data_IF_409662030810
#
_entry.id   IF_409662030810
#
_cell.length_a   1.000
_cell.length_b   1.000
_cell.length_c   1.000
_cell.angle_alpha   90.00
_cell.angle_beta   90.00
_cell.angle_gamma   90.00
#
_symmetry.space_group_name_H-M   'P 1'
#
loop_
_entity.id
_entity.type
_entity.pdbx_description
1 polymer ?
#
# COMPACT_ATOMS: atom_id res chain seq x y z
N UNK A 1 -30.49 -9.36 -27.67
CA UNK A 1 -29.19 -9.15 -27.62
C UNK A 1 -28.88 -9.19 -26.06
N UNK A 2 -28.38 -10.07 -25.35
CA UNK A 2 -27.46 -11.05 -24.54
C UNK A 2 -26.40 -9.69 -24.36
N UNK A 3 -26.52 -8.88 -23.70
CA UNK A 3 -25.06 -8.21 -23.38
C UNK A 3 -24.30 -9.29 -22.17
N UNK A 4 -23.10 -9.59 -22.74
CA UNK A 4 -22.68 -10.61 -21.91
C UNK A 4 -21.81 -9.58 -21.12
N UNK A 5 -21.98 -9.63 -19.41
CA UNK A 5 -21.25 -8.02 -18.76
C UNK A 5 -19.98 -8.89 -19.05
N UNK A 6 -19.11 -8.26 -19.75
CA UNK A 6 -17.51 -8.06 -20.02
C UNK A 6 -17.27 -7.75 -18.90
N UNK A 7 -16.39 -8.17 -18.36
CA UNK A 7 -15.44 -7.79 -16.78
C UNK A 7 -14.58 -6.62 -16.72
N UNK A 8 -14.94 -5.47 -17.96
CA UNK A 8 -14.10 -4.18 -18.29
C UNK A 8 -14.33 -3.48 -17.42
N UNK A 9 -13.35 -3.16 -16.74
CA UNK A 9 -13.50 -1.98 -15.61
C UNK A 9 -13.61 -1.06 -16.87
N UNK A 10 -14.81 -0.63 -16.64
CA UNK A 10 -14.93 0.82 -17.32
C UNK A 10 -14.35 2.41 -15.96
N UNK A 11 -13.47 3.00 -16.12
CA UNK A 11 -13.38 4.02 -15.64
C UNK A 11 -14.55 4.86 -14.93
N UNK A 12 -15.70 4.49 -15.77
CA UNK A 12 -16.96 4.79 -14.81
C UNK A 12 -17.47 3.96 -13.83
N UNK A 13 -17.09 2.60 -13.87
CA UNK A 13 -17.59 1.96 -12.54
C UNK A 13 -16.84 2.36 -11.12
N UNK A 14 -15.77 2.98 -11.12
CA UNK A 14 -14.65 3.32 -10.12
C UNK A 14 -15.39 4.75 -10.08
N UNK A 15 -15.83 5.64 -11.05
CA UNK A 15 -16.51 7.15 -10.63
C UNK A 15 -17.43 6.49 -10.16
N UNK A 16 -18.58 5.70 -10.61
CA UNK A 16 -19.84 5.22 -10.32
C UNK A 16 -19.46 4.99 -8.53
N UNK A 17 -18.36 4.74 -7.84
CA UNK A 17 -18.40 3.51 -6.77
C UNK A 17 -17.84 4.93 -5.49
N UNK A 18 -17.22 6.04 -6.37
CA UNK A 18 -16.27 7.26 -5.38
C UNK A 18 -17.64 7.58 -5.53
N UNK A 19 -18.77 8.08 -6.30
CA UNK A 19 -19.70 9.16 -6.19
C UNK A 19 -20.68 9.02 -4.84
N UNK A 20 -20.96 7.07 -5.11
CA UNK A 20 -21.65 6.52 -4.01
C UNK A 20 -21.12 6.72 -2.86
N UNK A 21 -20.09 6.57 -2.34
CA UNK A 21 -19.14 6.54 -0.98
C UNK A 21 -19.38 8.09 -0.66
N UNK A 22 -19.06 9.31 -1.70
CA UNK A 22 -19.36 10.67 -1.13
C UNK A 22 -20.82 11.25 -0.46
N UNK A 23 -21.78 10.50 -1.41
CA UNK A 23 -23.58 10.36 -1.12
C UNK A 23 -23.73 9.71 -0.10
N UNK A 24 -23.38 8.58 0.22
CA UNK A 24 -23.65 8.23 1.28
C UNK A 24 -23.55 8.86 3.07
N UNK A 25 -22.88 10.04 2.71
CA UNK A 25 -22.45 11.00 4.31
C UNK A 25 -23.06 12.43 4.15
N UNK A 26 -23.87 13.04 4.57
CA UNK A 26 -23.98 14.48 4.51
C UNK A 26 -22.56 15.08 4.60
N UNK A 27 -23.21 16.45 3.16
CA UNK A 27 -21.64 16.96 2.73
C UNK A 27 -21.04 17.83 3.85
N UNK A 28 -21.67 18.04 4.58
CA UNK A 28 -21.26 19.35 5.88
C UNK A 28 -20.24 18.34 6.55
N UNK A 29 -20.70 16.93 6.90
CA UNK A 29 -19.78 15.82 7.69
C UNK A 29 -18.92 15.29 6.63
N UNK A 30 -19.24 15.16 5.02
CA UNK A 30 -17.63 14.63 4.25
C UNK A 30 -16.44 15.90 4.32
N UNK A 31 -16.95 17.08 4.44
CA UNK A 31 -16.11 18.53 4.60
C UNK A 31 -15.67 18.54 5.82
N UNK A 32 -16.62 18.61 7.06
CA UNK A 32 -15.73 18.39 8.49
C UNK A 32 -14.50 16.92 8.29
N UNK A 33 -14.84 15.58 8.07
CA UNK A 33 -14.23 14.59 7.95
C UNK A 33 -12.88 14.97 7.00
N UNK A 34 -13.16 15.33 5.75
CA UNK A 34 -11.33 15.88 5.24
C UNK A 34 -11.12 16.76 5.78
N UNK A 35 -11.18 17.86 6.63
CA UNK A 35 -10.67 18.58 7.75
C UNK A 35 -9.59 17.98 8.26
N UNK A 36 -10.53 16.84 8.88
CA UNK A 36 -10.23 15.98 10.13
C UNK A 36 -9.00 15.01 9.80
N UNK A 37 -9.45 14.30 8.36
CA UNK A 37 -8.14 13.65 8.10
C UNK A 37 -6.77 14.45 7.47
N UNK A 38 -6.88 15.75 7.01
CA UNK A 38 -5.74 16.19 6.46
C UNK A 38 -4.72 16.31 7.43
N UNK A 39 -4.97 16.71 8.88
CA UNK A 39 -3.38 16.40 9.63
C UNK A 39 -2.83 15.43 9.51
N UNK A 40 -3.28 14.14 9.36
CA UNK A 40 -2.62 13.36 9.27
C UNK A 40 -1.98 12.92 7.63
N UNK A 41 -2.65 13.16 7.25
CA UNK A 41 -1.84 13.48 5.57
C UNK A 41 -0.66 14.25 5.15
N UNK A 42 -1.18 15.28 6.18
CA UNK A 42 0.16 16.03 6.08
C UNK A 42 1.55 15.46 7.30
N UNK A 43 1.10 15.22 7.97
CA UNK A 43 2.17 14.39 9.45
C UNK A 43 3.23 13.46 8.83
N UNK A 44 2.08 12.56 8.07
CA UNK A 44 2.49 11.40 7.00
C UNK A 44 3.60 12.03 6.05
N UNK A 45 3.60 13.09 5.30
CA UNK A 45 3.84 13.67 3.80
C UNK A 45 5.25 14.27 4.26
N UNK A 46 5.47 15.20 5.69
CA UNK A 46 6.16 15.70 6.66
C UNK A 46 7.25 14.88 7.85
N UNK A 47 7.21 13.48 7.26
CA UNK A 47 7.48 12.77 8.58
C UNK A 47 8.94 12.57 8.22
N UNK A 48 9.65 12.51 9.14
CA UNK A 48 11.84 12.37 8.68
C UNK A 48 11.86 10.87 8.04
N UNK A 49 10.67 9.91 8.40
CA UNK A 49 10.85 8.87 7.20
C UNK A 49 11.34 8.81 5.82
N UNK A 50 11.22 10.10 5.21
CA UNK A 50 10.62 10.34 4.06
C UNK A 50 11.90 11.22 3.47
N UNK A 51 12.77 11.51 4.59
CA UNK A 51 13.83 12.12 4.69
C UNK A 51 15.20 11.32 4.81
N UNK A 52 14.93 10.39 4.83
CA UNK A 52 16.13 9.21 5.68
C UNK A 52 17.34 9.31 4.75
N UNK A 53 18.44 9.15 5.02
CA UNK A 53 19.59 9.02 4.52
C UNK A 53 19.83 8.00 3.02
N UNK A 54 19.03 7.04 3.34
CA UNK A 54 19.00 5.45 2.98
C UNK A 54 18.20 5.74 1.67
N UNK A 55 17.39 6.42 1.67
CA UNK A 55 16.33 7.46 0.46
C UNK A 55 17.88 7.99 -0.63
N UNK A 56 18.47 8.92 -0.22
CA UNK A 56 19.57 9.28 -0.78
C UNK A 56 20.81 8.53 -1.99
N UNK A 57 21.10 7.34 -0.76
CA UNK A 57 22.11 6.54 -1.03
C UNK A 57 21.18 5.62 -1.90
N UNK A 58 20.06 5.46 -2.05
CA UNK A 58 19.14 4.18 -2.54
C UNK A 58 19.39 5.67 -4.54
N UNK A 59 18.88 6.52 -4.38
CA UNK A 59 18.64 7.23 -5.22
C UNK A 59 20.18 7.60 -6.34
N UNK A 60 21.01 7.87 -5.34
CA UNK A 60 22.39 7.97 -5.83
C UNK A 60 23.37 6.95 -6.53
N UNK A 61 22.25 5.63 -6.34
CA UNK A 61 23.12 4.10 -6.50
C UNK A 61 24.10 4.00 -5.78
N UNK A 62 23.98 4.18 -4.48
CA UNK A 62 25.18 3.73 -3.76
C UNK A 62 25.83 2.35 -3.23
N UNK A 63 24.23 1.85 -3.06
CA UNK A 63 24.79 0.70 -2.83
C UNK A 63 24.75 -0.65 -3.66
N UNK A 64 25.37 -1.69 -3.13
CA UNK A 64 25.94 -2.68 -3.90
C UNK A 64 24.60 -3.77 -3.82
N UNK A 65 24.55 -4.83 -4.66
CA UNK A 65 24.47 -5.92 -5.07
C UNK A 65 23.35 -6.77 -3.76
N UNK A 66 24.68 -7.00 -2.95
CA UNK A 66 24.79 -7.83 -1.82
C UNK A 66 23.96 -7.08 -0.77
N UNK A 67 24.00 -5.62 -0.88
CA UNK A 67 22.58 -4.83 0.40
C UNK A 67 21.59 -4.92 0.31
N UNK A 68 21.81 -4.85 -1.40
CA UNK A 68 20.16 -4.50 -2.23
C UNK A 68 19.51 -5.55 -1.90
N UNK A 69 20.21 -7.05 -1.87
CA UNK A 69 19.57 -8.51 -1.64
C UNK A 69 19.31 -8.58 -0.31
N UNK A 70 19.88 -8.17 0.86
CA UNK A 70 19.76 -8.31 2.01
C UNK A 70 18.21 -7.14 2.29
N UNK A 71 18.04 -6.02 1.76
CA UNK A 71 17.47 -4.82 1.92
C UNK A 71 15.67 -5.99 1.48
N UNK A 72 15.78 -6.45 0.25
CA UNK A 72 14.94 -7.14 -0.18
C UNK A 72 14.10 -8.52 0.09
N UNK A 73 15.12 -8.91 1.02
CA UNK A 73 14.95 -10.02 1.80
C UNK A 73 14.06 -9.79 2.93
N UNK A 74 13.95 -8.38 3.54
CA UNK A 74 13.49 -8.11 4.95
C UNK A 74 12.57 -7.41 4.79
N UNK A 75 12.69 -6.76 3.63
CA UNK A 75 11.19 -5.86 2.90
C UNK A 75 10.42 -6.78 2.55
N UNK A 76 10.51 -8.02 1.83
CA UNK A 76 9.32 -8.95 1.85
C UNK A 76 9.13 -9.40 3.03
N UNK A 77 9.41 -9.28 4.32
CA UNK A 77 9.15 -10.04 5.26
C UNK A 77 8.45 -8.78 6.09
N UNK A 78 8.53 -7.38 5.76
CA UNK A 78 7.42 -6.30 6.44
C UNK A 78 6.26 -6.01 5.98
N UNK A 79 6.02 -6.54 4.49
CA UNK A 79 4.76 -6.34 3.94
C UNK A 79 4.60 -6.90 2.33
N UNK A 80 5.68 -6.90 1.82
CA UNK A 80 5.25 -7.82 0.52
C UNK A 80 4.22 -8.74 0.67
N UNK A 81 4.89 -10.02 1.68
CA UNK A 81 4.44 -10.96 1.72
C UNK A 81 2.90 -11.06 2.41
N UNK A 82 2.51 -10.15 2.71
CA UNK A 82 0.98 -9.75 3.80
C UNK A 82 0.23 -8.78 3.16
N UNK A 83 0.75 -8.06 1.76
CA UNK A 83 0.22 -6.93 1.84
C UNK A 83 -1.73 -7.31 0.72
N UNK A 84 -1.35 -8.56 0.06
CA UNK A 84 -2.76 -8.66 -0.18
C UNK A 84 -3.36 -9.80 0.77
N UNK A 85 -2.81 -10.09 2.08
CA UNK A 85 -3.51 -10.36 3.20
C UNK A 85 -4.15 -9.74 3.98
N UNK A 86 -3.26 -7.98 4.25
CA UNK A 86 -3.47 -6.75 5.06
C UNK A 86 -5.45 -6.47 3.51
N UNK A 87 -5.20 -6.42 2.48
CA UNK A 87 -6.55 -6.15 1.82
C UNK A 87 -7.46 -6.45 1.74
N UNK A 88 -7.17 -7.88 2.08
CA UNK A 88 -8.31 -9.27 2.51
C UNK A 88 -9.26 -8.77 3.60
N UNK A 89 -8.70 -8.46 4.50
CA UNK A 89 -8.53 -8.19 5.77
C UNK A 89 -9.34 -6.97 5.79
N UNK A 90 -9.20 -5.84 5.09
CA UNK A 90 -9.65 -4.96 5.09
C UNK A 90 -10.97 -4.48 4.06
N UNK A 91 -11.53 -5.53 3.22
CA UNK A 91 -12.33 -5.72 2.46
C UNK A 91 -13.60 -6.53 3.21
N UNK A 92 -13.18 -7.69 4.17
CA UNK A 92 -13.59 -8.13 4.71
C UNK A 92 -14.58 -6.79 5.92
N UNK A 93 -13.62 -6.21 6.68
CA UNK A 93 -13.97 -5.15 7.64
C UNK A 93 -14.07 -4.24 6.84
N UNK A 94 -14.91 -4.15 5.88
CA UNK A 94 -15.69 -3.00 5.67
C UNK A 94 -17.37 -3.44 5.90
N UNK A 95 -17.63 -4.43 6.45
CA UNK A 95 -18.53 -4.80 7.67
C UNK A 95 -19.05 -3.69 8.32
N UNK A 96 -17.84 -3.32 9.15
CA UNK A 96 -18.12 -2.20 10.01
C UNK A 96 -18.92 -0.74 9.37
N UNK A 97 -18.88 -0.66 8.55
CA UNK A 97 -19.92 0.28 7.53
C UNK A 97 -21.14 0.20 7.90
N UNK A 98 -21.99 -0.98 8.78
CA UNK A 98 -23.07 -1.35 8.72
C UNK A 98 -23.51 -0.47 9.78
N UNK A 99 -22.74 -0.10 10.49
CA UNK A 99 -22.82 0.58 12.00
C UNK A 99 -22.06 1.62 12.12
N UNK A 100 -21.59 1.96 11.03
CA UNK A 100 -20.65 3.61 11.54
C UNK A 100 -21.65 4.77 11.44
N UNK A 101 -21.65 5.95 11.98
CA UNK A 101 -23.18 6.66 12.26
C UNK A 101 -22.61 7.94 11.52
N UNK A 102 -21.84 8.27 10.72
CA UNK A 102 -21.61 9.11 9.60
C UNK A 102 -22.38 8.87 8.32
N UNK A 103 -22.64 7.51 8.12
CA UNK A 103 -23.55 7.28 7.28
C UNK A 103 -24.78 7.00 7.33
N UNK A 104 -25.47 7.63 6.47
CA UNK A 104 -27.17 7.42 6.67
C UNK A 104 -27.46 5.78 6.76
N UNK A 105 -28.59 6.14 7.26
CA UNK A 105 -29.06 4.77 7.41
C UNK A 105 -29.68 3.58 7.07
N UNK A 106 -29.84 4.63 6.10
CA UNK A 106 -30.83 3.37 4.17
C UNK A 106 -29.34 3.15 3.32
N UNK A 107 -28.19 3.68 3.90
CA UNK A 107 -26.84 3.44 2.58
C UNK A 107 -26.17 2.80 3.28
N UNK A 108 -26.12 2.13 4.64
CA UNK A 108 -24.84 1.90 5.59
C UNK A 108 -24.91 0.22 5.15
N UNK A 109 -25.84 -0.40 5.02
CA UNK A 109 -26.07 -2.00 4.14
C UNK A 109 -25.79 -2.24 2.86
N UNK A 110 -25.37 -1.01 1.91
CA UNK A 110 -24.73 -1.14 1.26
C UNK A 110 -23.46 -0.42 1.04
N UNK A 111 -23.33 0.39 1.67
CA UNK A 111 -21.56 1.09 2.09
C UNK A 111 -20.44 -0.03 2.29
N UNK A 112 -20.81 -1.03 2.91
CA UNK A 112 -20.15 -2.28 2.77
C UNK A 112 -19.68 -2.77 1.18
N UNK A 113 -20.69 -2.35 0.57
CA UNK A 113 -20.56 -3.36 -0.77
C UNK A 113 -19.63 -2.81 -1.71
N UNK A 114 -20.06 -1.01 -1.66
CA UNK A 114 -19.23 -0.39 -2.56
C UNK A 114 -17.73 0.11 -1.89
N UNK A 115 -17.67 -0.28 -0.89
CA UNK A 115 -16.49 -0.42 0.06
C UNK A 115 -15.71 -1.29 -0.18
N UNK A 116 -15.87 -2.31 -0.81
CA UNK A 116 -15.38 -3.70 -0.56
C UNK A 116 -15.42 -3.97 -2.27
N UNK A 117 -16.03 -3.39 -3.45
CA UNK A 117 -16.10 -2.99 -4.53
C UNK A 117 -14.48 -2.19 -4.98
N UNK A 118 -14.51 -0.91 -4.24
CA UNK A 118 -13.24 0.04 -4.72
C UNK A 118 -11.81 -1.13 -4.11
N UNK A 119 -11.78 -1.33 -2.77
CA UNK A 119 -10.66 -1.94 -2.48
C UNK A 119 -10.52 -3.23 -3.24
N UNK A 120 -11.40 -3.87 -3.52
CA UNK A 120 -11.36 -5.37 -4.73
C UNK A 120 -10.79 -4.71 -5.91
N UNK A 121 -11.04 -3.65 -6.46
CA UNK A 121 -9.85 -3.11 -7.41
C UNK A 121 -8.76 -3.12 -7.39
N UNK A 122 -8.06 -2.41 -6.10
CA UNK A 122 -6.53 -2.62 -5.66
C UNK A 122 -6.23 -4.02 -5.77
N UNK A 123 -6.68 -4.84 -4.72
CA UNK A 123 -6.53 -6.22 -4.76
C UNK A 123 -6.44 -7.10 -5.75
N UNK A 124 -7.16 -6.40 -7.25
CA UNK A 124 -7.37 -7.63 -8.20
C UNK A 124 -6.01 -6.50 -8.84
N UNK A 125 -5.55 -5.36 -8.88
CA UNK A 125 -4.24 -5.06 -9.54
C UNK A 125 -3.13 -6.13 -8.92
N UNK A 126 -3.26 -6.09 -7.21
CA UNK A 126 -1.56 -6.74 -6.47
C UNK A 126 -1.89 -8.51 -6.85
N UNK A 127 -2.86 -9.02 -7.41
CA UNK A 127 -3.60 -10.02 -8.09
C UNK A 127 -2.76 -10.53 -9.56
N UNK A 128 -2.18 -9.76 -10.15
CA UNK A 128 -2.02 -9.47 -11.37
C UNK A 128 -2.90 -9.59 -12.84
N UNK A 129 -4.02 -9.09 -12.62
CA UNK A 129 -4.91 -9.13 -13.39
C UNK A 129 -5.08 -7.53 -13.94
N UNK A 130 -5.13 -7.85 -15.45
CA UNK A 130 -4.97 -6.63 -16.27
C UNK A 130 -6.60 -5.90 -16.64
N UNK A 131 -6.57 -5.19 -15.96
CA UNK A 131 -8.14 -4.63 -15.86
C UNK A 131 -8.25 -3.71 -17.54
N UNK A 132 -7.56 -3.84 -18.22
CA UNK A 132 -7.57 -3.08 -19.69
C UNK A 132 -8.48 -4.22 -20.80
N UNK A 133 -6.82 -5.57 -20.46
CA UNK A 133 -7.35 -6.63 -21.26
C UNK A 133 -7.35 -7.95 -19.84
N UNK A 134 -8.13 -8.64 -19.78
CA UNK A 134 -8.50 -9.92 -19.02
C UNK A 134 -7.49 -10.73 -19.35
N UNK A 135 -7.63 -11.01 -20.85
CA UNK A 135 -7.10 -11.98 -21.29
C UNK A 135 -5.47 -12.39 -21.18
N UNK A 136 -5.23 -11.21 -20.84
CA UNK A 136 -3.81 -11.01 -20.52
C UNK A 136 -3.16 -10.73 -18.97
N UNK A 137 -4.42 -11.44 -17.94
CA UNK A 137 -4.26 -11.21 -16.54
C UNK A 137 -3.55 -12.64 -16.07
N UNK A 138 -2.66 -12.55 -15.34
CA UNK A 138 -2.11 -13.91 -14.70
C UNK A 138 -1.41 -13.64 -13.69
N UNK A 139 -1.79 -14.96 -12.78
CA UNK A 139 -1.55 -14.83 -11.33
C UNK A 139 0.41 -14.69 -10.88
N UNK A 140 1.03 -15.20 -12.37
CA UNK A 140 2.34 -15.04 -12.15
C UNK A 140 2.92 -13.29 -12.38
N UNK A 141 1.82 -12.64 -12.74
CA UNK A 141 1.78 -11.14 -12.79
C UNK A 141 1.82 -10.50 -11.61
N UNK A 142 1.32 -11.45 -10.22
CA UNK A 142 0.42 -10.53 -9.17
C UNK A 142 2.15 -10.03 -8.74
N UNK A 143 2.04 -8.66 -8.01
CA UNK A 143 3.27 -8.45 -7.00
C UNK A 143 4.08 -9.13 -6.38
N UNK A 144 3.61 -9.92 -5.86
CA UNK A 144 4.71 -10.81 -4.68
C UNK A 144 4.63 -11.56 -5.64
N UNK A 145 4.46 -12.55 -6.90
CA UNK A 145 5.16 -13.45 -7.83
C UNK A 145 6.21 -12.27 -8.86
N UNK A 146 6.55 -11.33 -8.98
CA UNK A 146 7.25 -10.83 -9.07
C UNK A 146 8.11 -10.19 -8.29
N UNK A 147 8.08 -9.79 -6.86
CA UNK A 147 8.92 -9.54 -6.32
C UNK A 147 9.87 -10.80 -6.08
N UNK A 148 9.19 -12.18 -6.16
CA UNK A 148 10.12 -13.14 -5.60
C UNK A 148 10.97 -13.40 -6.91
N UNK A 149 10.80 -13.36 -8.05
CA UNK A 149 11.68 -13.45 -9.34
C UNK A 149 12.76 -12.83 -8.94
N UNK A 150 12.45 -11.26 -8.50
CA UNK A 150 13.70 -10.70 -8.29
C UNK A 150 14.63 -11.32 -7.02
N UNK A 151 14.07 -12.05 -5.69
CA UNK A 151 14.93 -12.68 -4.92
C UNK A 151 15.55 -13.55 -5.78
N UNK A 152 14.67 -14.42 -6.52
CA UNK A 152 15.51 -15.17 -7.57
C UNK A 152 16.93 -14.71 -8.51
N UNK A 153 16.49 -13.42 -8.95
CA UNK A 153 17.88 -13.04 -9.40
C UNK A 153 18.84 -13.01 -8.74
N UNK A 154 18.70 -12.10 -7.31
CA UNK A 154 19.61 -12.15 -6.62
C UNK A 154 20.24 -13.57 -5.65
N UNK A 155 19.79 -15.02 -6.56
CA UNK A 155 20.28 -15.70 -6.34
C UNK A 155 19.66 -16.39 -4.89
N UNK A 156 18.58 -15.69 -4.07
CA UNK A 156 18.02 -16.64 -3.04
C UNK A 156 17.48 -17.98 -3.49
N UNK A 157 17.44 -18.66 -2.84
CA UNK A 157 16.69 -20.03 -2.83
C UNK A 157 15.86 -20.13 -1.82
N UNK A 158 14.30 -20.84 -2.13
CA UNK A 158 13.61 -21.17 -1.29
C UNK A 158 13.52 -22.48 -0.07
N UNK A 159 13.37 -22.49 0.74
CA UNK A 159 12.91 -21.54 1.60
C UNK A 159 13.74 -20.28 1.63
N UNK A 160 13.55 -19.27 2.13
CA UNK A 160 14.25 -18.07 2.68
C UNK A 160 14.61 -18.33 4.40
N UNK A 161 15.51 -18.67 4.96
CA UNK A 161 16.23 -18.73 6.23
C UNK A 161 15.80 -17.80 6.99
N UNK A 162 14.99 -17.96 7.73
CA UNK A 162 13.98 -16.96 9.19
C UNK A 162 15.51 -15.94 9.80
N UNK A 163 16.41 -17.00 10.37
CA UNK A 163 17.51 -16.18 10.84
C UNK A 163 18.60 -14.99 10.36
N UNK A 164 18.36 -14.78 8.75
CA UNK A 164 18.73 -13.70 8.24
C UNK A 164 17.78 -12.19 7.91
N UNK A 165 16.71 -12.81 9.04
CA UNK A 165 15.37 -11.62 8.35
C UNK A 165 16.17 -10.78 10.04
N UNK A 166 16.02 -9.73 9.67
CA UNK A 166 15.65 -8.50 11.14
C UNK A 166 14.15 -8.31 11.74
N UNK A 167 14.80 -8.33 13.36
CA UNK A 167 13.48 -8.41 14.33
C UNK A 167 12.42 -7.07 13.27
N UNK A 168 13.01 -5.94 13.15
CA UNK A 168 12.25 -4.94 12.77
C UNK A 168 11.49 -5.30 11.73
N UNK A 169 11.82 -5.87 10.40
CA UNK A 169 11.30 -6.60 9.79
C UNK A 169 9.47 -7.43 10.17
N UNK A 170 9.98 -8.32 11.31
CA UNK A 170 8.79 -8.70 11.83
C UNK A 170 7.77 -7.94 12.93
N UNK A 171 8.71 -6.49 13.91
CA UNK A 171 7.65 -5.75 14.27
C UNK A 171 6.90 -5.06 13.30
N UNK A 172 6.84 -4.78 11.69
CA UNK A 172 5.79 -4.01 10.97
C UNK A 172 5.13 -5.12 10.89
N UNK A 173 5.39 -6.49 10.64
CA UNK A 173 4.41 -7.42 9.90
C UNK A 173 3.29 -7.63 10.97
N UNK A 174 4.06 -7.75 12.28
CA UNK A 174 3.08 -7.93 13.50
C UNK A 174 2.21 -6.45 14.10
N UNK A 175 2.69 -5.49 13.88
CA UNK A 175 2.02 -4.51 13.95
C UNK A 175 0.64 -4.78 12.58
N UNK A 176 1.07 -4.48 11.34
CA UNK A 176 -0.19 -4.51 10.61
C UNK A 176 -1.34 -5.71 10.94
N UNK A 177 -1.00 -6.94 11.13
CA UNK A 177 -1.64 -8.49 11.26
C UNK A 177 -2.56 -8.06 13.23
N UNK A 178 -1.92 -7.44 13.53
CA UNK A 178 -2.59 -6.31 15.01
C UNK A 178 -3.79 -6.13 14.93
N UNK A 179 -3.92 -5.22 13.56
CA UNK A 179 -4.75 -4.34 13.13
C UNK A 179 -5.75 -4.87 12.06
N UNK A 180 -5.70 -6.43 11.96
CA UNK A 180 -6.53 -6.74 10.70
C UNK A 180 -8.07 -7.03 11.38
N UNK A 181 -8.38 -6.98 12.56
CA UNK A 181 -9.68 -6.57 12.78
C UNK A 181 -10.60 -5.20 13.30
N UNK A 182 -9.35 -4.70 12.91
CA UNK A 182 -10.46 -2.66 12.72
C UNK A 182 -9.99 -2.27 11.28
N UNK A 183 -11.09 -1.82 10.82
CA UNK A 183 -11.30 -1.75 9.20
C UNK A 183 -10.73 0.54 9.47
N UNK A 184 -11.23 1.08 10.36
CA UNK A 184 -10.12 2.75 10.22
C UNK A 184 -8.55 2.31 10.39
N UNK A 185 -8.53 1.83 11.39
CA UNK A 185 -7.01 1.32 11.76
C UNK A 185 -6.05 0.62 10.61
N UNK A 186 -6.57 -0.01 9.98
CA UNK A 186 -6.03 -0.65 8.92
C UNK A 186 -5.95 -0.02 7.85
N UNK A 187 -7.04 0.85 7.09
CA UNK A 187 -7.29 2.09 6.38
C UNK A 187 -5.84 2.76 6.30
N UNK A 188 -5.75 3.24 7.33
CA UNK A 188 -4.83 4.07 7.92
C UNK A 188 -3.22 3.38 7.64
N UNK A 189 -3.07 2.52 8.03
CA UNK A 189 -2.00 1.65 7.38
C UNK A 189 -1.50 1.40 6.61
N UNK A 190 -2.73 0.97 5.64
CA UNK A 190 -2.24 1.13 4.62
C UNK A 190 -2.22 2.35 3.89
N UNK A 191 -2.35 3.41 4.02
CA UNK A 191 -2.80 4.32 2.92
C UNK A 191 -0.89 5.09 3.49
N UNK A 192 -0.50 5.21 4.94
CA UNK A 192 0.96 5.03 5.05
C UNK A 192 1.31 4.44 4.38
N UNK A 193 1.35 2.91 4.10
CA UNK A 193 2.20 1.98 2.71
C UNK A 193 2.08 2.09 1.68
N UNK A 194 0.88 2.21 1.09
CA UNK A 194 1.34 3.09 -0.35
C UNK A 194 2.35 4.11 -0.56
N UNK A 195 2.11 5.10 0.57
CA UNK A 195 2.96 6.16 0.40
C UNK A 195 4.96 5.89 0.33
N UNK A 196 4.76 4.60 1.68
CA UNK A 196 6.00 4.44 1.42
C UNK A 196 6.27 3.38 0.25
N UNK A 197 5.73 2.64 -0.10
CA UNK A 197 5.76 2.07 -0.81
C UNK A 197 6.23 2.66 -2.13
N UNK A 198 6.00 3.69 -2.52
CA UNK A 198 6.17 4.59 -4.05
C UNK A 198 7.38 4.87 -3.95
N UNK A 199 8.02 5.58 -2.40
CA UNK A 199 9.00 6.45 -2.27
C UNK A 199 10.22 5.43 -1.97
N UNK A 200 10.34 4.12 -1.58
CA UNK A 200 11.04 3.44 -1.52
C UNK A 200 11.26 2.58 -2.79
N UNK A 201 10.55 1.85 -3.21
CA UNK A 201 10.02 0.86 -4.51
C UNK A 201 11.20 1.89 -5.69
N UNK A 202 10.29 3.16 -5.67
CA UNK A 202 11.42 4.13 -6.93
C UNK A 202 13.11 3.94 -6.17
N UNK A 203 13.59 4.32 -5.34
CA UNK A 203 14.79 4.52 -4.95
C UNK A 203 15.39 3.22 -5.36
N UNK A 204 14.52 2.08 -4.90
CA UNK A 204 15.67 1.17 -4.77
C UNK A 204 15.24 0.28 -6.16
N UNK A 205 14.58 0.72 -6.62
CA UNK A 205 14.62 0.38 -8.67
C UNK A 205 15.75 1.21 -9.12
N UNK A 206 15.88 3.08 -8.53
CA UNK A 206 17.02 2.91 -9.44
C UNK A 206 17.94 2.73 -8.79
N UNK A 207 18.13 2.39 -8.14
CA UNK A 207 19.60 1.26 -7.14
C UNK A 207 19.82 0.56 -8.22
N UNK A 208 18.81 -0.44 -8.47
CA UNK A 208 18.89 -1.81 -9.25
C UNK A 208 19.46 -1.69 -10.25
N UNK A 209 18.76 -0.87 -11.07
CA UNK A 209 18.98 -0.55 -12.40
C UNK A 209 20.55 -0.57 -13.07
N UNK A 210 21.34 -0.03 -12.63
CA UNK A 210 22.71 0.03 -12.71
C UNK A 210 23.55 -1.64 -12.41
N UNK A 211 22.69 -2.35 -12.03
CA UNK A 211 22.65 -4.00 -12.18
C UNK A 211 22.20 -4.96 -13.10
N UNK A 212 21.53 -4.38 -14.37
CA UNK A 212 21.62 -4.71 -15.58
C UNK A 212 19.87 -4.48 -16.29
N UNK A 213 19.23 -4.38 -16.66
CA UNK A 213 18.34 -4.49 -17.69
C UNK A 213 17.15 -5.68 -16.75
N UNK A 214 17.56 -6.75 -16.55
CA UNK A 214 16.74 -7.82 -15.73
C UNK A 214 15.97 -7.09 -14.50
N UNK A 215 16.24 -6.14 -14.25
CA UNK A 215 15.62 -5.55 -12.76
C UNK A 215 14.66 -4.41 -13.40
N UNK A 216 14.88 -3.71 -14.13
CA UNK A 216 13.89 -2.78 -14.76
C UNK A 216 12.33 -3.53 -15.33
N UNK A 217 12.14 -3.94 -14.99
CA UNK A 217 10.86 -4.88 -15.46
C UNK A 217 10.56 -5.66 -14.20
N UNK A 218 8.89 -5.58 -14.57
CA UNK A 218 7.90 -6.87 -12.90
C UNK A 218 7.70 -5.83 -12.18
N UNK A 219 8.13 -6.41 -10.89
CA UNK A 219 7.92 -5.13 -9.74
C UNK A 219 7.70 -4.12 -9.95
N UNK A 220 8.98 -3.35 -10.39
CA UNK A 220 9.32 -2.36 -10.28
C UNK A 220 8.80 -1.58 -11.52
N UNK A 221 8.53 -2.08 -12.24
CA UNK A 221 7.18 -1.96 -13.62
C UNK A 221 5.63 -1.09 -13.70
N UNK A 222 5.41 -2.06 -12.20
CA UNK A 222 3.95 -2.39 -12.30
C UNK A 222 3.75 -1.01 -11.39
N UNK A 223 4.74 -0.31 -10.23
CA UNK A 223 4.64 0.68 -9.18
C UNK A 223 5.25 2.01 -9.94
N UNK A 224 5.26 2.02 -11.09
CA UNK A 224 5.30 3.83 -12.05
C UNK A 224 6.65 4.19 -11.08
N UNK A 225 6.81 5.76 -11.66
CA UNK A 225 7.78 6.76 -10.96
C UNK A 225 6.94 7.66 -10.46
N UNK A 226 7.41 8.06 -9.13
CA UNK A 226 6.85 9.31 -8.51
C UNK A 226 6.96 10.59 -9.23
N UNK A 227 6.41 10.86 -10.07
CA UNK A 227 6.51 11.74 -11.00
C UNK A 227 5.07 12.83 -10.98
N UNK A 228 5.11 13.79 -9.92
CA UNK A 228 4.17 15.23 -10.44
C UNK A 228 3.42 15.40 -11.57
N UNK A 229 3.64 14.69 -12.34
CA UNK A 229 2.69 15.16 -14.08
C UNK A 229 2.16 13.73 -14.38
N UNK A 230 0.95 13.78 -14.16
CA UNK A 230 -0.26 13.32 -15.17
C UNK A 230 -0.09 11.71 -15.39
N UNK A 231 1.30 10.57 -15.20
CA UNK A 231 1.42 9.61 -15.16
C UNK A 231 1.07 8.62 -13.86
N UNK A 232 -0.33 9.07 -13.66
CA UNK A 232 -0.55 8.19 -12.24
C UNK A 232 0.10 6.78 -11.98
N UNK A 233 0.80 6.35 -11.07
CA UNK A 233 1.10 4.82 -11.16
C UNK A 233 -0.68 4.46 -10.44
N UNK A 234 -0.59 2.84 -10.91
CA UNK A 234 -1.70 2.15 -9.84
C UNK A 234 -1.93 2.84 -8.29
N UNK A 235 -0.75 2.94 -7.87
CA UNK A 235 -0.32 2.91 -6.08
C UNK A 235 -1.17 4.26 -5.90
N UNK A 236 -0.84 5.23 -6.82
CA UNK A 236 -1.82 7.01 -6.56
C UNK A 236 -3.09 6.79 -6.33
N UNK A 237 -3.65 5.99 -7.14
CA UNK A 237 -5.03 5.59 -7.30
C UNK A 237 -5.77 4.67 -6.57
N UNK A 238 -4.76 3.86 -5.78
CA UNK A 238 -5.08 2.99 -4.79
C UNK A 238 -5.07 3.86 -3.34
N UNK A 239 -4.00 4.83 -2.94
CA UNK A 239 -4.00 5.63 -1.83
C UNK A 239 -4.98 6.98 -1.52
N UNK A 240 -5.37 7.08 -2.59
CA UNK A 240 -6.96 7.70 -2.76
C UNK A 240 -7.95 7.16 -2.47
N UNK A 241 -8.37 5.96 -3.05
CA UNK A 241 -9.35 5.25 -2.63
C UNK A 241 -9.38 4.98 -1.20
N UNK A 242 -8.42 4.07 0.10
CA UNK A 242 -8.27 4.40 1.02
C UNK A 242 -8.69 5.63 1.92
N UNK A 243 -8.04 7.26 1.21
CA UNK A 243 -8.40 8.01 1.98
C UNK A 243 -9.42 8.25 1.58
N UNK A 244 -10.62 8.13 0.57
CA UNK A 244 -12.00 8.25 0.66
C UNK A 244 -12.75 7.88 1.97
N UNK A 245 -12.61 6.13 2.02
CA UNK A 245 -12.77 5.27 2.97
C UNK A 245 -12.57 5.64 4.03
N UNK A 246 -11.25 6.36 4.38
CA UNK A 246 -11.07 7.03 5.74
C UNK A 246 -12.00 7.94 5.75
N UNK A 247 -12.55 8.76 5.17
CA UNK A 247 -13.27 10.04 5.46
C UNK A 247 -14.76 9.86 5.15
N UNK A 248 -14.72 8.80 4.70
CA UNK A 248 -16.72 7.98 5.12
C UNK A 248 -16.55 8.20 6.42
N UNK A 249 -15.45 6.90 6.71
CA UNK A 249 -15.83 6.21 7.88
C UNK A 249 -15.15 6.97 9.20
N UNK A 250 -14.69 7.89 9.41
CA UNK A 250 -13.91 8.26 10.58
C UNK A 250 -14.56 9.64 11.26
N UNK A 251 -14.44 9.52 12.56
CA UNK A 251 -15.41 10.16 13.57
C UNK A 251 -14.28 11.40 14.31
N UNK A 252 -14.44 12.31 15.26
CA UNK A 252 -13.64 12.68 16.18
C UNK A 252 -13.08 11.98 17.38
N UNK A 253 -13.77 11.15 17.62
CA UNK A 253 -13.54 10.23 18.74
C UNK A 253 -11.76 9.33 18.62
N UNK A 254 -12.04 9.05 16.96
CA UNK A 254 -10.86 7.74 16.34
C UNK A 254 -9.67 8.63 16.32
N UNK A 255 -9.51 10.01 16.56
CA UNK A 255 -8.32 11.28 16.75
C UNK A 255 -7.46 10.56 16.83
N UNK A 256 -7.63 10.51 18.31
CA UNK A 256 -6.70 9.99 19.35
C UNK A 256 -5.53 8.64 19.00
N UNK A 257 -6.48 7.65 19.02
CA UNK A 257 -6.14 6.10 18.25
C UNK A 257 -5.76 5.91 17.41
N UNK A 258 -6.01 6.69 15.87
CA UNK A 258 -5.71 6.89 14.77
C UNK A 258 -4.05 7.50 15.12
N UNK A 259 -4.04 8.72 15.35
CA UNK A 259 -3.26 9.33 15.51
C UNK A 259 -1.73 8.44 16.37
N UNK A 260 -2.16 7.67 17.36
CA UNK A 260 -1.27 6.69 17.86
C UNK A 260 -0.77 5.82 16.90
N UNK A 261 -1.84 4.63 16.55
CA UNK A 261 -1.39 4.11 15.40
C UNK A 261 -0.34 4.60 14.14
N UNK A 262 -1.01 5.49 13.55
CA UNK A 262 -0.23 6.09 12.59
C UNK A 262 1.71 6.33 13.61
N UNK A 263 1.84 6.88 14.16
CA UNK A 263 3.17 7.53 14.98
C UNK A 263 3.46 6.16 15.18
N UNK A 264 2.87 5.20 15.91
CA UNK A 264 3.83 3.58 15.84
C UNK A 264 4.47 2.99 14.72
N UNK A 265 3.62 3.39 13.83
CA UNK A 265 3.62 2.80 12.45
C UNK A 265 4.73 3.27 11.94
N UNK A 266 4.48 4.70 11.39
CA UNK A 266 5.45 5.35 10.68
C UNK A 266 7.30 4.92 11.84
N UNK A 267 7.01 4.95 13.29
CA UNK A 267 8.49 4.62 13.73
C UNK A 267 9.00 3.04 13.59
N UNK A 268 8.09 2.12 13.73
CA UNK A 268 8.45 1.27 13.16
C UNK A 268 9.00 1.00 11.84
N UNK A 269 8.80 1.97 10.77
CA UNK A 269 9.54 1.95 9.30
C UNK A 269 10.21 2.72 9.37
N UNK A 270 10.53 3.83 10.49
CA UNK A 270 12.05 4.58 10.37
C UNK A 270 13.04 3.70 11.14
N UNK A 271 12.59 2.89 12.05
CA UNK A 271 13.56 1.87 12.87
C UNK A 271 13.87 0.66 11.65
N UNK A 272 12.91 0.26 11.00
CA UNK A 272 13.31 -0.64 9.71
C UNK A 272 14.20 -0.18 8.89
N UNK A 273 14.10 0.88 8.52
CA UNK A 273 15.12 1.68 7.24
C UNK A 273 16.38 1.88 8.07
N UNK A 274 16.52 2.75 9.33
CA UNK A 274 17.50 2.96 9.80
C UNK A 274 18.38 2.01 10.15
N UNK A 275 17.88 0.59 10.55
CA UNK A 275 18.46 -1.12 10.04
C UNK A 275 19.29 -1.30 8.91
N UNK A 276 18.14 -0.71 7.95
CA UNK A 276 18.84 -1.32 6.51
C UNK A 276 20.01 -0.28 6.29
N UNK A 277 19.81 0.87 6.64
CA UNK A 277 21.41 1.71 6.63
C UNK A 277 22.43 1.38 7.33
N UNK A 278 22.38 1.04 8.43
CA UNK A 278 23.28 0.29 9.35
C UNK A 278 24.07 -0.96 8.64
N UNK A 279 23.23 -1.32 8.19
CA UNK A 279 23.46 -2.95 7.84
C UNK A 279 24.40 -2.60 6.54
N UNK A 280 23.66 -1.59 5.33
CA UNK A 280 24.51 -0.82 4.32
C UNK A 280 25.60 -0.10 4.20
N UNK A 281 25.95 0.33 5.41
CA UNK A 281 27.19 0.77 6.18
C UNK A 281 28.67 -0.12 6.63
N UNK A 282 28.10 -1.39 6.74
CA UNK A 282 29.06 -2.32 7.46
C UNK A 282 29.97 -2.95 6.06
N UNK A 283 31.07 -3.01 6.48
CA UNK A 283 32.27 -3.25 5.20
C UNK A 283 31.68 -4.75 5.34
N UNK A 284 31.38 -5.42 4.07
CA UNK A 284 31.40 -6.81 3.10
C UNK A 284 32.78 -7.57 3.61
#
# INVERSE_FOLDING_TARGET
MIHNPSFTQSEDSRAEVIAFIKNAIPTDLWTFNTELVKPFRTEIDQHVLFEHDILEDLKHQKLNLQQLKTIHLNYLNCIVKIFTDALSMLIFQANQLESNQNIDIQNRILSKIYARYLLSLNLLDELGFNTVDLQQSSPAKSHLAHYLKILEQFGVNHPIEQEKIESEAFAIQDFIRSHYHSYLNLLLILSITEKQVIVFSEALHMNLKKFGEIFDQGYYACHGVANDQDNLANDDNHANDLWLLCIQAIRPENKSELHEVMQRYLSLWQAFWTKMSQISLSPI
#
